data_IF_320231250583
#
_entry.id   IF_320231250583
#
_cell.length_a   1.000
_cell.length_b   1.000
_cell.length_c   1.000
_cell.angle_alpha   90.00
_cell.angle_beta   90.00
_cell.angle_gamma   90.00
#
_symmetry.space_group_name_H-M   'P 1'
#
loop_
_entity.id
_entity.type
_entity.pdbx_description
1 polymer ?
#
# COMPACT_ATOMS: atom_id res chain seq x y z
N UNK A 1 4.23 -5.37 5.07
CA UNK A 1 5.18 -4.53 4.80
C UNK A 1 6.22 -3.42 5.50
N UNK A 2 7.23 -3.32 4.90
CA UNK A 2 8.27 -2.24 6.22
C UNK A 2 7.63 -0.43 5.52
N UNK A 3 6.76 -0.31 4.39
CA UNK A 3 5.90 1.15 4.97
C UNK A 3 4.85 1.45 5.64
N UNK A 4 3.85 -0.21 6.05
CA UNK A 4 2.88 -0.13 6.90
C UNK A 4 3.35 0.04 8.27
N UNK A 5 4.35 -0.35 8.97
CA UNK A 5 5.23 -0.28 9.77
C UNK A 5 5.61 0.96 10.59
N UNK A 6 6.40 1.60 9.58
CA UNK A 6 7.14 2.74 9.74
C UNK A 6 6.12 3.94 9.46
N UNK A 7 4.73 3.84 9.12
CA UNK A 7 3.77 4.73 8.58
C UNK A 7 2.54 4.78 10.11
N UNK A 8 3.11 6.23 11.18
CA UNK A 8 2.37 6.00 12.41
C UNK A 8 1.11 6.72 11.94
N UNK A 9 0.53 6.65 10.59
CA UNK A 9 -0.74 7.69 10.39
C UNK A 9 -1.95 7.20 9.18
N UNK A 10 -1.44 5.58 9.01
CA UNK A 10 -2.46 4.29 8.46
C UNK A 10 -2.15 5.04 7.17
N UNK A 11 -1.32 5.72 6.20
CA UNK A 11 -1.62 6.10 5.01
C UNK A 11 -1.11 4.86 4.28
N UNK A 12 -0.28 3.50 4.99
CA UNK A 12 0.34 2.60 4.01
C UNK A 12 -0.05 1.55 4.25
N UNK A 13 -0.64 0.59 3.51
CA UNK A 13 -1.28 -0.55 3.49
C UNK A 13 -1.21 -1.40 2.87
N UNK A 14 -1.17 -3.14 3.22
CA UNK A 14 -1.13 -3.79 1.94
C UNK A 14 -1.57 -4.47 1.53
N UNK A 15 -2.32 -4.53 -0.02
CA UNK A 15 -3.03 -5.09 -0.93
C UNK A 15 -2.77 -6.21 -1.33
N UNK A 16 -3.52 -7.06 -1.69
CA UNK A 16 -3.37 -8.39 -2.72
C UNK A 16 -3.62 -7.45 -4.28
N UNK A 17 -2.90 -8.07 -5.13
CA UNK A 17 -2.95 -7.75 -6.59
C UNK A 17 -3.25 -8.84 -7.51
N UNK A 18 -4.33 -8.63 -8.40
CA UNK A 18 -4.58 -9.71 -9.51
C UNK A 18 -4.06 -10.12 -10.42
N UNK A 19 -4.35 -10.47 -11.40
CA UNK A 19 -3.82 -10.56 -12.72
C UNK A 19 -4.22 -9.73 -13.71
N UNK A 20 -5.54 -8.95 -13.22
CA UNK A 20 -6.11 -8.35 -14.26
C UNK A 20 -5.54 -6.89 -13.87
N UNK A 21 -4.84 -6.69 -12.54
CA UNK A 21 -4.15 -5.61 -11.96
C UNK A 21 -5.10 -4.54 -10.99
N UNK A 22 -6.38 -5.19 -10.26
CA UNK A 22 -7.03 -4.86 -9.47
C UNK A 22 -6.36 -5.04 -7.97
N UNK A 23 -6.57 -4.24 -7.32
CA UNK A 23 -6.03 -4.01 -5.78
C UNK A 23 -7.42 -4.18 -5.21
N UNK A 24 -7.14 -5.37 -3.90
CA UNK A 24 -7.84 -6.24 -2.94
C UNK A 24 -6.96 -5.68 -1.44
N UNK A 25 -8.30 -5.19 -0.89
CA UNK A 25 -7.86 -5.22 0.86
C UNK A 25 -7.90 -6.86 1.51
N UNK A 26 -7.00 -6.96 2.25
CA UNK A 26 -7.54 -7.93 3.04
C UNK A 26 -8.08 -8.16 4.12
N UNK A 27 -9.23 -8.82 4.44
CA UNK A 27 -9.80 -8.72 5.69
C UNK A 27 -11.33 -8.60 5.18
N UNK A 28 -11.28 -8.76 3.77
CA UNK A 28 -12.78 -8.06 2.98
C UNK A 28 -13.56 -9.15 2.52
N UNK A 29 -14.89 -8.89 2.38
CA UNK A 29 -15.40 -10.45 1.51
C UNK A 29 -14.68 -10.40 -0.01
N UNK A 30 -14.52 -9.33 -0.77
CA UNK A 30 -13.79 -9.01 -1.87
C UNK A 30 -12.20 -9.99 -1.62
N UNK A 31 -11.49 -9.47 -0.57
CA UNK A 31 -10.21 -10.44 -1.23
C UNK A 31 -10.40 -12.08 -0.27
N UNK A 32 -11.71 -12.66 0.12
CA UNK A 32 -12.14 -14.08 0.62
C UNK A 32 -12.55 -14.84 -0.94
N UNK A 33 -13.35 -13.69 -1.95
CA UNK A 33 -13.34 -14.01 -2.94
C UNK A 33 -12.52 -14.20 -4.08
N UNK A 34 -11.90 -13.93 -4.18
CA UNK A 34 -10.34 -13.45 -5.13
C UNK A 34 -9.23 -13.83 -4.45
N UNK A 35 -9.26 -14.31 -3.45
CA UNK A 35 -7.69 -14.90 -2.60
C UNK A 35 -6.62 -15.74 -3.53
N UNK A 36 -7.27 -17.00 -4.17
CA UNK A 36 -6.56 -17.52 -5.16
C UNK A 36 -6.15 -17.01 -6.51
N UNK A 37 -6.98 -15.84 -6.89
CA UNK A 37 -6.54 -15.16 -7.94
C UNK A 37 -5.22 -14.30 -7.94
N UNK A 38 -4.95 -13.76 -6.23
CA UNK A 38 -3.99 -13.40 -6.02
C UNK A 38 -2.43 -13.08 -6.25
N UNK A 39 -2.15 -12.51 -7.38
CA UNK A 39 -0.87 -13.04 -7.70
C UNK A 39 0.69 -12.48 -6.91
N UNK A 40 0.53 -11.45 -6.47
CA UNK A 40 1.30 -10.43 -5.23
C UNK A 40 1.15 -9.69 -4.67
N UNK A 41 1.18 -9.39 -3.35
CA UNK A 41 0.96 -8.37 -2.33
C UNK A 41 1.73 -7.05 -2.83
N UNK A 42 1.12 -5.76 -3.12
CA UNK A 42 1.77 -4.40 -3.39
C UNK A 42 1.80 -3.44 -1.67
N UNK A 43 2.12 -2.63 -1.73
CA UNK A 43 1.76 -1.89 -0.87
C UNK A 43 1.07 -0.30 -1.40
N UNK A 44 0.23 0.09 -0.74
CA UNK A 44 -0.85 1.12 -1.58
C UNK A 44 -0.85 1.94 -0.30
N UNK A 45 -1.13 3.30 -1.02
CA UNK A 45 -1.79 4.34 -0.11
C UNK A 45 -3.30 4.17 0.19
N UNK A 46 -3.83 4.54 1.21
CA UNK A 46 -5.40 4.49 1.17
C UNK A 46 -5.93 5.17 2.19
N UNK A 47 -5.25 6.29 2.84
CA UNK A 47 -5.49 7.64 3.29
C UNK A 47 -4.37 8.91 3.03
N UNK A 48 -4.75 9.45 1.78
CA UNK A 48 -3.26 10.20 1.55
C UNK A 48 -3.33 11.90 1.87
N UNK A 49 -4.66 12.02 2.54
CA UNK A 49 -4.87 13.36 3.63
C UNK A 49 -4.30 13.07 4.52
N UNK A 50 -4.22 11.77 5.42
CA UNK A 50 -3.44 11.52 6.37
C UNK A 50 -2.13 11.39 6.18
N UNK A 51 -1.14 12.17 5.35
CA UNK A 51 0.01 12.09 4.67
C UNK A 51 0.51 13.38 5.33
N UNK A 52 1.80 13.64 5.98
CA UNK A 52 2.57 14.61 6.11
C UNK A 52 3.91 14.97 5.76
N UNK A 53 4.16 13.88 4.37
CA UNK A 53 5.45 13.68 3.95
C UNK A 53 7.01 13.72 4.62
N UNK A 54 6.32 13.12 5.74
CA UNK A 54 7.58 12.58 6.30
C UNK A 54 8.51 11.56 5.70
N UNK A 55 8.64 11.47 5.07
CA UNK A 55 9.77 10.26 3.97
C UNK A 55 9.94 8.92 4.52
N UNK A 56 8.91 8.82 5.76
CA UNK A 56 9.54 7.28 6.49
C UNK A 56 9.38 6.57 5.03
N UNK A 57 8.21 5.90 4.95
CA UNK A 57 7.82 4.93 3.78
C UNK A 57 8.53 4.28 2.31
N UNK A 58 9.06 6.13 1.96
CA UNK A 58 10.18 5.94 1.28
C UNK A 58 11.74 5.49 1.27
N UNK A 59 12.49 5.83 2.56
CA UNK A 59 13.76 5.17 2.85
C UNK A 59 13.54 4.31 3.47
N UNK A 60 12.75 3.30 3.54
CA UNK A 60 12.42 2.07 4.06
C UNK A 60 11.78 0.95 2.88
N UNK A 61 11.65 1.25 2.01
CA UNK A 61 10.82 0.70 0.46
C UNK A 61 12.21 0.11 0.04
N UNK A 62 12.31 -1.59 -0.05
CA UNK A 62 13.04 -2.08 -0.48
C UNK A 62 13.02 -1.91 -2.17
N UNK A 63 11.76 -1.43 -2.52
CA UNK A 63 11.78 -1.52 -4.18
C UNK A 63 12.23 -0.06 -4.18
N UNK A 64 12.65 0.38 -3.46
CA UNK A 64 12.65 1.81 -3.87
C UNK A 64 11.66 2.58 -4.97
N UNK A 65 10.32 2.46 -4.95
CA UNK A 65 9.19 2.69 -5.52
C UNK A 65 8.33 3.83 -4.82
N UNK A 66 8.93 4.77 -4.30
CA UNK A 66 7.73 5.62 -3.75
C UNK A 66 8.28 6.88 -3.85
N UNK A 67 7.69 8.08 -4.19
CA UNK A 67 8.33 9.37 -4.39
C UNK A 67 7.17 10.27 -4.06
N UNK A 68 8.05 11.52 -3.10
CA UNK A 68 7.49 12.69 -2.52
C UNK A 68 7.43 13.82 -3.08
N UNK A 69 5.98 14.48 -3.45
CA UNK A 69 6.77 15.74 -4.20
C UNK A 69 5.19 16.93 -3.15
N UNK A 70 5.20 17.89 -2.72
CA UNK A 70 4.61 18.70 -2.70
C UNK A 70 2.55 18.86 -3.17
N UNK A 71 2.31 18.97 -2.54
CA UNK A 71 0.75 18.80 -3.31
C UNK A 71 0.41 20.26 -3.61
N UNK A 72 -0.12 20.25 -4.95
CA UNK A 72 -0.12 21.47 -6.03
C UNK A 72 -1.55 21.98 -5.35
#
# INVERSE_FOLDING_TARGET
GRCYKVCGRGVMTLHGMTEDGDFVMPGTDEYDDVEDEIIKSVMRMVEPDNCVGCGACARVCPSDCQSHAALD
#
